data_IF_243142545883
#
_entry.id   IF_243142545883
#
_cell.length_a   1.000
_cell.length_b   1.000
_cell.length_c   1.000
_cell.angle_alpha   90.00
_cell.angle_beta   90.00
_cell.angle_gamma   90.00
#
_symmetry.space_group_name_H-M   'P 1'
#
loop_
_entity.id
_entity.type
_entity.pdbx_description
1 polymer ?
#
# COMPACT_ATOMS: atom_id res chain seq x y z
N UNK A 1 -25.86 10.21 -32.77
CA UNK A 1 -26.03 8.79 -31.90
C UNK A 1 -27.35 8.92 -30.72
N UNK A 2 -28.07 8.69 -30.78
CA UNK A 2 -29.19 8.35 -29.20
C UNK A 2 -28.20 8.31 -28.20
N UNK A 3 -28.28 9.12 -27.31
CA UNK A 3 -27.43 8.78 -25.48
C UNK A 3 -28.72 8.02 -25.11
N UNK A 4 -28.18 6.40 -24.50
CA UNK A 4 -28.93 5.84 -23.83
C UNK A 4 -29.36 6.19 -22.48
N UNK A 5 -30.38 6.13 -22.09
CA UNK A 5 -31.19 6.80 -20.73
C UNK A 5 -31.77 5.72 -20.30
N UNK A 6 -31.38 5.28 -19.01
CA UNK A 6 -32.20 4.94 -18.16
C UNK A 6 -33.05 5.68 -16.79
N UNK A 7 -34.39 5.32 -17.36
CA UNK A 7 -35.21 6.25 -16.59
C UNK A 7 -36.26 5.09 -15.40
N UNK A 8 -36.04 5.15 -14.56
CA UNK A 8 -37.32 5.30 -13.32
C UNK A 8 -38.59 5.89 -12.76
N UNK A 9 -39.67 5.07 -13.71
CA UNK A 9 -40.98 5.92 -14.16
C UNK A 9 -41.75 5.90 -12.87
N UNK A 10 -42.14 6.29 -11.84
CA UNK A 10 -43.34 6.39 -10.68
C UNK A 10 -44.21 6.75 -10.94
N UNK A 11 -45.35 6.01 -11.81
CA UNK A 11 -46.47 6.43 -12.45
C UNK A 11 -47.61 5.03 -12.32
N UNK A 12 -48.81 5.80 -12.20
CA UNK A 12 -49.80 4.95 -12.24
C UNK A 12 -50.49 4.92 -13.30
N UNK A 13 -50.41 5.48 -14.59
CA UNK A 13 -50.90 5.87 -15.72
C UNK A 13 -50.07 5.51 -16.68
N UNK A 14 -50.46 3.96 -17.87
CA UNK A 14 -49.74 3.62 -18.86
C UNK A 14 -50.12 4.90 -19.89
N UNK A 15 -50.76 5.73 -19.64
CA UNK A 15 -51.39 6.51 -20.64
C UNK A 15 -50.22 7.86 -20.69
N UNK A 16 -49.72 8.33 -19.67
CA UNK A 16 -49.26 9.16 -19.09
C UNK A 16 -47.50 8.25 -19.21
N UNK A 17 -47.20 7.28 -18.85
CA UNK A 17 -45.57 7.03 -18.79
C UNK A 17 -45.66 7.11 -20.62
N UNK A 18 -46.08 7.44 -21.32
CA UNK A 18 -46.28 6.43 -22.75
C UNK A 18 -46.03 8.43 -23.73
N UNK A 19 -46.88 8.94 -22.65
CA UNK A 19 -45.94 10.67 -22.96
C UNK A 19 -44.69 11.31 -22.88
N UNK A 20 -44.77 10.95 -21.33
CA UNK A 20 -43.06 10.60 -20.67
C UNK A 20 -41.77 10.12 -21.61
N UNK A 21 -42.12 9.07 -21.98
CA UNK A 21 -41.66 8.51 -23.22
C UNK A 21 -41.51 8.90 -24.66
N UNK A 22 -42.56 9.76 -24.98
CA UNK A 22 -42.78 10.19 -26.19
C UNK A 22 -41.45 11.43 -26.70
N UNK A 23 -41.43 12.20 -25.05
CA UNK A 23 -40.85 13.31 -25.03
C UNK A 23 -39.61 13.26 -24.66
N UNK A 24 -38.62 12.05 -24.23
CA UNK A 24 -37.83 11.85 -23.56
C UNK A 24 -37.14 10.98 -25.09
N UNK A 25 -37.75 10.09 -26.25
CA UNK A 25 -37.51 9.75 -27.76
C UNK A 25 -37.36 11.75 -28.46
N UNK A 26 -38.09 12.14 -28.42
CA UNK A 26 -37.81 13.58 -29.15
C UNK A 26 -36.76 14.35 -28.70
N UNK A 27 -36.48 14.08 -27.33
CA UNK A 27 -34.77 14.82 -26.87
C UNK A 27 -33.91 14.09 -27.49
N UNK A 28 -33.80 13.31 -28.02
CA UNK A 28 -33.05 12.01 -28.98
C UNK A 28 -32.30 11.45 -27.75
N UNK A 29 -33.09 10.96 -26.90
CA UNK A 29 -32.95 9.58 -26.24
C UNK A 29 -33.20 8.10 -26.74
N UNK A 30 -32.62 7.52 -26.33
CA UNK A 30 -32.94 5.96 -26.27
C UNK A 30 -32.94 5.30 -24.63
N UNK A 31 -34.27 5.35 -24.56
CA UNK A 31 -35.00 5.29 -23.26
C UNK A 31 -35.30 4.04 -23.00
N UNK A 32 -34.30 3.13 -21.93
CA UNK A 32 -34.50 1.72 -20.83
C UNK A 32 -35.14 2.65 -19.69
N UNK A 33 -36.34 1.66 -19.68
CA UNK A 33 -37.13 2.36 -18.39
C UNK A 33 -37.82 1.26 -17.68
N UNK A 34 -38.01 1.47 -16.31
CA UNK A 34 -39.20 0.43 -15.53
C UNK A 34 -39.98 1.77 -15.38
N UNK A 35 -41.38 1.38 -15.10
CA UNK A 35 -42.70 1.35 -14.58
C UNK A 35 -42.82 1.33 -13.43
N UNK A 36 -42.79 1.73 -11.92
CA UNK A 36 -43.23 1.60 -10.80
C UNK A 36 -44.42 2.16 -10.01
N UNK A 37 -45.24 1.50 -9.26
CA UNK A 37 -46.78 2.36 -8.96
C UNK A 37 -46.51 1.76 -7.57
N UNK A 38 -45.54 1.30 -6.68
CA UNK A 38 -45.58 1.32 -5.00
C UNK A 38 -44.22 1.45 -4.87
N UNK A 39 -44.08 2.03 -3.42
CA UNK A 39 -42.88 1.84 -2.78
C UNK A 39 -41.64 0.40 -2.58
N UNK A 40 -42.29 -0.74 -2.38
CA UNK A 40 -41.57 -1.90 -2.32
C UNK A 40 -41.22 -2.25 -4.04
N UNK A 41 -41.71 -2.03 -5.25
CA UNK A 41 -41.46 -1.89 -6.42
C UNK A 41 -40.20 -0.66 -6.67
N UNK A 42 -40.32 0.13 -6.37
CA UNK A 42 -39.62 1.54 -6.41
C UNK A 42 -38.13 0.78 -5.61
N UNK A 43 -38.09 0.49 -4.06
CA UNK A 43 -36.92 -0.06 -3.29
C UNK A 43 -36.42 -1.04 -4.02
N UNK A 44 -36.99 -2.18 -4.69
CA UNK A 44 -36.69 -3.09 -5.26
C UNK A 44 -35.48 -2.83 -6.60
N UNK A 45 -36.47 -1.87 -7.73
CA UNK A 45 -35.81 -1.60 -8.79
C UNK A 45 -34.70 -0.65 -8.31
N UNK A 46 -34.71 -0.27 -7.42
CA UNK A 46 -33.51 1.26 -7.34
C UNK A 46 -31.88 0.15 -6.94
N UNK A 47 -32.55 -1.15 -6.50
CA UNK A 47 -31.42 -2.15 -6.07
C UNK A 47 -30.72 -3.45 -6.94
N UNK A 48 -31.57 -3.22 -7.93
CA UNK A 48 -31.30 -4.71 -9.19
C UNK A 48 -30.82 -4.14 -10.15
N UNK A 49 -31.30 -2.85 -10.53
CA UNK A 49 -30.63 -1.99 -12.02
C UNK A 49 -29.80 -0.42 -11.35
N UNK A 50 -29.17 -0.40 -12.76
CA UNK A 50 -28.61 1.00 -12.29
C UNK A 50 -29.55 1.72 -13.00
N UNK A 51 -29.88 3.19 -12.70
CA UNK A 51 -31.05 4.43 -12.93
C UNK A 51 -29.93 5.64 -13.72
N UNK A 52 -30.25 6.40 -13.86
CA UNK A 52 -29.55 7.66 -14.57
C UNK A 52 -30.62 9.02 -14.11
N UNK A 53 -31.97 9.10 -14.26
CA UNK A 53 -33.04 9.61 -13.07
C UNK A 53 -33.72 8.88 -12.81
N UNK A 54 -34.88 9.38 -11.92
CA UNK A 54 -36.49 9.07 -11.21
C UNK A 54 -36.99 10.30 -11.98
N UNK A 55 -38.34 9.84 -12.70
CA UNK A 55 -39.46 10.84 -13.13
C UNK A 55 -40.72 9.96 -11.91
N UNK A 56 -41.15 11.17 -11.63
CA UNK A 56 -42.17 11.06 -10.26
C UNK A 56 -43.43 11.82 -10.79
N UNK A 57 -44.65 10.62 -11.11
CA UNK A 57 -45.96 11.77 -10.50
C UNK A 57 -46.06 11.72 -9.38
N UNK A 58 -46.47 13.41 -9.21
CA UNK A 58 -46.84 13.86 -7.71
C UNK A 58 -48.15 13.17 -7.43
N UNK A 59 -49.39 12.45 -8.09
CA UNK A 59 -50.37 12.14 -7.22
C UNK A 59 -50.43 10.85 -7.62
N UNK A 60 -50.25 10.17 -6.59
CA UNK A 60 -50.24 8.33 -6.95
C UNK A 60 -51.19 7.93 -5.78
N UNK A 61 -52.31 6.95 -6.47
CA UNK A 61 -53.34 6.49 -5.48
C UNK A 61 -52.76 5.65 -3.91
N UNK A 62 -51.23 4.98 -4.72
CA UNK A 62 -50.65 4.49 -3.10
C UNK A 62 -49.54 4.81 -2.53
N UNK A 63 -49.03 5.40 -3.13
CA UNK A 63 -47.39 5.65 -3.00
C UNK A 63 -47.37 7.42 -3.14
N UNK A 64 -46.88 8.11 -2.59
CA UNK A 64 -46.45 9.85 -2.78
C UNK A 64 -45.57 10.35 -3.45
N UNK A 65 -45.08 10.99 -3.60
CA UNK A 65 -44.35 11.83 -4.61
C UNK A 65 -42.60 11.66 -3.40
N UNK A 66 -43.66 12.40 -2.45
CA UNK A 66 -42.89 12.63 -0.85
C UNK A 66 -41.99 11.31 -0.42
N UNK A 67 -43.18 10.21 -0.57
CA UNK A 67 -42.29 8.99 0.06
C UNK A 67 -41.36 8.32 -0.98
N UNK A 68 -41.49 8.67 -2.40
CA UNK A 68 -40.45 8.24 -3.42
C UNK A 68 -39.55 9.10 -3.37
N UNK A 69 -39.37 10.14 -2.99
CA UNK A 69 -38.29 11.27 -2.96
C UNK A 69 -37.29 10.89 -0.94
N UNK A 70 -38.08 10.02 -0.60
CA UNK A 70 -37.57 9.67 0.80
C UNK A 70 -36.77 8.17 0.79
N UNK A 71 -37.77 7.55 -0.28
CA UNK A 71 -37.09 6.10 -0.59
C UNK A 71 -35.24 6.31 -1.43
N UNK A 72 -35.43 7.13 -2.37
CA UNK A 72 -34.54 7.89 -2.82
C UNK A 72 -33.48 8.18 -2.06
N UNK A 73 -33.54 9.32 -1.22
CA UNK A 73 -32.28 9.56 0.13
C UNK A 73 -31.94 8.66 1.01
N UNK A 74 -33.06 7.60 1.43
CA UNK A 74 -32.65 6.27 1.96
C UNK A 74 -31.74 5.28 1.19
N UNK A 75 -31.64 5.19 0.19
CA UNK A 75 -30.92 4.42 -0.72
C UNK A 75 -29.33 4.49 -1.03
N UNK A 76 -29.10 6.23 -0.73
CA UNK A 76 -28.23 6.43 -0.92
C UNK A 76 -27.72 6.97 -2.01
N UNK A 77 -28.46 6.56 -3.35
CA UNK A 77 -28.57 6.85 -4.52
C UNK A 77 -28.25 8.29 -5.01
N UNK A 78 -27.74 9.06 -5.73
CA UNK A 78 -27.80 10.49 -6.27
C UNK A 78 -27.71 10.59 -7.30
N UNK A 79 -29.22 10.35 -7.43
CA UNK A 79 -30.74 10.20 -8.90
C UNK A 79 -30.85 11.37 -9.02
N UNK A 80 -30.74 12.13 -10.55
CA UNK A 80 -32.09 13.18 -10.64
C UNK A 80 -33.08 12.71 -10.36
N UNK A 81 -33.86 13.56 -9.21
CA UNK A 81 -35.57 13.16 -8.82
C UNK A 81 -36.57 14.56 -9.69
N UNK A 82 -37.04 14.07 -10.67
CA UNK A 82 -37.77 15.33 -11.04
C UNK A 82 -39.30 14.92 -11.36
N UNK A 83 -39.93 15.87 -10.52
CA UNK A 83 -41.63 15.34 -10.08
C UNK A 83 -42.13 15.64 -11.25
N UNK A 84 -43.58 15.62 -11.56
CA UNK A 84 -44.60 15.55 -12.47
C UNK A 84 -46.06 15.65 -11.84
N UNK A 85 -46.66 16.69 -12.21
CA UNK A 85 -48.08 17.03 -11.90
C UNK A 85 -48.87 17.82 -12.63
N UNK A 86 -49.90 17.13 -12.54
CA UNK A 86 -51.53 17.82 -13.62
C UNK A 86 -51.53 18.86 -12.84
N UNK A 87 -51.56 19.62 -11.85
CA UNK A 87 -52.15 21.01 -10.90
C UNK A 87 -50.92 21.51 -10.11
N UNK A 88 -50.51 22.78 -10.34
CA UNK A 88 -50.24 23.26 -9.54
C UNK A 88 -50.71 23.82 -8.80
N UNK A 89 -50.08 23.53 -7.11
CA UNK A 89 -49.92 23.92 -6.10
C UNK A 89 -48.11 24.51 -5.29
N UNK A 90 -48.42 25.60 -5.99
CA UNK A 90 -46.93 25.97 -5.59
C UNK A 90 -46.75 26.17 -4.40
N UNK A 91 -46.92 26.11 -3.82
CA UNK A 91 -46.27 25.52 -2.05
C UNK A 91 -45.83 24.31 -2.08
N UNK A 92 -46.35 23.69 -2.46
CA UNK A 92 -45.24 21.79 -2.41
C UNK A 92 -44.69 22.32 -3.46
N UNK A 93 -44.93 22.11 -4.42
CA UNK A 93 -44.08 22.42 -5.38
C UNK A 93 -42.58 22.80 -5.01
N UNK A 94 -42.58 23.93 -4.39
CA UNK A 94 -41.54 24.82 -3.62
C UNK A 94 -40.85 24.09 -2.55
N UNK A 95 -41.62 23.46 -1.70
CA UNK A 95 -40.85 22.37 -0.43
C UNK A 95 -40.43 21.23 -1.08
N UNK A 96 -41.01 20.48 -2.38
CA UNK A 96 -40.50 19.59 -2.74
C UNK A 96 -38.81 19.56 -3.38
N UNK A 97 -38.57 20.77 -4.14
CA UNK A 97 -37.62 21.62 -4.31
C UNK A 97 -36.55 21.64 -3.12
N UNK A 98 -37.05 22.00 -2.13
CA UNK A 98 -36.35 22.59 -0.63
C UNK A 98 -35.76 21.19 -0.16
N UNK A 99 -36.70 19.65 -0.20
CA UNK A 99 -36.84 18.73 0.45
C UNK A 99 -36.10 17.74 -0.43
N UNK A 100 -35.20 18.25 -1.89
CA UNK A 100 -33.75 17.16 -2.55
C UNK A 100 -34.60 17.06 -4.52
N UNK A 101 -36.12 17.39 -4.25
CA UNK A 101 -36.25 17.18 -5.72
C UNK A 101 -35.38 17.96 -6.89
N UNK A 102 -35.00 18.09 -7.80
CA UNK A 102 -34.16 18.40 -8.49
C UNK A 102 -34.90 19.27 -9.90
N UNK A 103 -36.29 19.17 -9.99
CA UNK A 103 -37.51 20.44 -10.77
C UNK A 103 -38.78 19.20 -10.38
N UNK A 104 -39.78 20.30 -10.87
CA UNK A 104 -40.87 20.39 -10.68
C UNK A 104 -41.76 20.63 -12.13
N UNK A 105 -42.23 19.51 -12.61
CA UNK A 105 -43.03 19.60 -13.92
C UNK A 105 -44.20 19.76 -14.16
N UNK A 106 -44.97 20.76 -14.63
CA UNK A 106 -46.47 20.54 -14.95
C UNK A 106 -46.77 19.78 -16.35
N UNK A 107 -47.91 19.07 -16.05
CA UNK A 107 -48.41 18.09 -17.60
C UNK A 107 -48.40 18.67 -18.22
N UNK A 108 -49.10 20.07 -18.37
CA UNK A 108 -49.57 21.10 -19.45
C UNK A 108 -48.07 21.80 -20.23
N UNK A 109 -46.91 21.22 -19.64
CA UNK A 109 -45.84 22.24 -19.94
C UNK A 109 -44.67 21.48 -19.82
N UNK A 110 -44.56 20.49 -20.81
CA UNK A 110 -44.02 19.37 -20.65
C UNK A 110 -42.44 19.89 -21.81
N UNK A 111 -42.41 20.76 -22.07
CA UNK A 111 -41.47 21.46 -23.11
C UNK A 111 -40.15 21.71 -22.05
N UNK A 112 -40.90 22.00 -20.50
CA UNK A 112 -39.50 22.24 -19.86
C UNK A 112 -38.67 20.72 -19.28
N UNK A 113 -38.86 19.70 -19.87
CA UNK A 113 -39.01 18.22 -19.25
C UNK A 113 -37.33 18.40 -19.44
N UNK A 114 -37.27 18.04 -20.52
CA UNK A 114 -35.78 17.91 -21.19
C UNK A 114 -34.70 18.77 -20.94
N UNK A 115 -34.81 20.38 -21.07
CA UNK A 115 -33.91 21.01 -20.18
C UNK A 115 -33.63 20.90 -18.43
N UNK A 116 -35.16 19.95 -17.64
CA UNK A 116 -34.95 19.53 -16.47
C UNK A 116 -34.19 18.59 -16.11
N UNK A 117 -34.09 17.50 -17.30
CA UNK A 117 -33.35 16.38 -17.07
C UNK A 117 -31.32 16.83 -17.53
N UNK A 118 -31.65 17.60 -18.43
CA UNK A 118 -30.28 17.25 -18.79
C UNK A 118 -29.31 18.39 -17.71
N UNK A 119 -30.00 19.31 -16.92
CA UNK A 119 -29.28 19.84 -16.15
C UNK A 119 -29.54 18.74 -14.67
N UNK A 120 -30.75 18.23 -14.31
CA UNK A 120 -30.16 17.08 -13.37
C UNK A 120 -29.25 15.85 -13.22
N UNK A 121 -29.34 15.91 -14.51
CA UNK A 121 -28.23 14.95 -15.14
C UNK A 121 -26.52 15.25 -15.28
N UNK A 122 -26.65 16.48 -15.58
CA UNK A 122 -25.35 16.79 -15.83
C UNK A 122 -24.79 17.66 -14.00
N UNK A 123 -25.86 17.84 -13.06
CA UNK A 123 -25.24 18.01 -11.57
C UNK A 123 -25.28 16.93 -11.11
N UNK A 124 -25.54 15.76 -11.43
CA UNK A 124 -25.54 14.57 -10.68
C UNK A 124 -23.84 14.19 -11.49
N UNK A 125 -23.87 13.86 -12.67
CA UNK A 125 -22.31 14.07 -12.73
C UNK A 125 -20.93 15.01 -12.10
N UNK A 126 -21.55 16.04 -12.05
CA UNK A 126 -20.57 17.16 -11.56
C UNK A 126 -20.03 16.48 -10.45
N UNK A 127 -21.56 15.84 -9.54
CA UNK A 127 -21.28 15.70 -7.79
C UNK A 127 -20.58 14.52 -7.98
N UNK A 128 -20.66 13.70 -8.75
CA UNK A 128 -19.87 12.14 -8.77
C UNK A 128 -18.39 12.44 -9.01
N UNK A 129 -17.93 13.29 -9.86
CA UNK A 129 -16.40 13.47 -10.53
C UNK A 129 -16.04 14.26 -9.12
N UNK A 130 -16.95 15.41 -8.44
CA UNK A 130 -16.53 15.77 -7.31
C UNK A 130 -15.89 14.93 -6.11
N UNK A 131 -16.75 13.79 -6.02
CA UNK A 131 -16.54 13.09 -5.18
C UNK A 131 -15.47 11.87 -5.35
N UNK A 132 -15.11 11.65 -6.66
CA UNK A 132 -14.57 10.72 -6.86
C UNK A 132 -12.34 11.79 -6.58
N UNK A 133 -12.82 12.87 -6.60
CA UNK A 133 -11.49 14.08 -6.98
C UNK A 133 -11.17 13.77 -5.66
N UNK A 134 -12.40 13.97 -4.82
CA UNK A 134 -12.24 14.32 -3.19
C UNK A 134 -11.29 12.88 -2.30
N UNK A 135 -11.75 11.58 -2.97
CA UNK A 135 -11.68 10.15 -2.43
C UNK A 135 -9.86 10.21 -2.95
N UNK A 136 -9.49 10.10 -4.58
CA UNK A 136 -8.12 9.80 -4.68
C UNK A 136 -7.37 11.12 -4.08
N UNK A 137 -7.64 12.29 -4.09
CA UNK A 137 -6.56 13.52 -2.45
C UNK A 137 -6.43 13.08 -1.89
N UNK A 138 -7.77 12.38 -1.14
CA UNK A 138 -8.16 11.76 0.42
C UNK A 138 -6.67 10.71 0.48
N UNK A 139 -7.02 9.54 -0.69
CA UNK A 139 -5.92 8.32 -0.37
C UNK A 139 -4.14 9.31 -0.70
N UNK A 140 -3.93 9.95 -1.42
CA UNK A 140 -2.63 10.80 -1.97
C UNK A 140 -2.01 11.21 -0.46
N UNK A 141 -3.16 12.03 -0.11
CA UNK A 141 -2.93 12.51 1.43
C UNK A 141 -2.14 11.93 2.46
N UNK A 142 -2.78 10.36 2.59
CA UNK A 142 -3.16 9.33 3.77
C UNK A 142 -1.46 9.08 3.24
N UNK A 143 -0.93 8.97 1.77
CA UNK A 143 0.15 7.91 1.40
C UNK A 143 1.00 8.98 1.98
N UNK A 144 1.03 10.51 1.41
CA UNK A 144 2.50 11.27 1.72
C UNK A 144 2.44 11.26 3.17
N UNK A 145 1.41 11.50 4.07
CA UNK A 145 1.47 12.07 5.46
C UNK A 145 1.94 10.25 5.77
N UNK A 146 1.72 9.24 5.77
CA UNK A 146 2.72 8.06 5.42
C UNK A 146 4.00 8.17 5.19
N UNK A 147 4.63 8.34 3.70
CA UNK A 147 5.98 8.72 3.77
C UNK A 147 6.66 9.62 4.58
N UNK A 148 5.99 10.79 4.70
CA UNK A 148 6.61 11.95 5.32
C UNK A 148 6.40 11.47 7.31
N UNK A 149 6.07 10.72 7.70
CA UNK A 149 6.52 10.02 8.74
C UNK A 149 7.52 9.46 8.64
N UNK A 150 7.82 8.14 7.68
CA UNK A 150 8.56 7.52 7.60
C UNK A 150 10.04 7.78 7.75
N UNK A 151 9.67 8.94 7.15
CA UNK A 151 11.24 9.82 6.63
C UNK A 151 11.62 10.65 7.71
N UNK A 152 10.54 11.04 8.50
CA UNK A 152 10.80 11.83 10.13
C UNK A 152 11.42 10.69 11.06
N UNK A 153 10.76 9.66 10.93
CA UNK A 153 11.37 8.37 11.52
C UNK A 153 12.99 8.05 11.57
N UNK A 154 12.70 8.13 9.84
CA UNK A 154 14.35 7.98 9.50
C UNK A 154 15.56 8.64 9.96
N UNK A 155 15.02 10.39 9.66
CA UNK A 155 16.03 11.24 10.02
C UNK A 155 16.29 11.06 11.63
N UNK A 156 15.49 10.84 12.16
CA UNK A 156 15.86 11.28 14.02
C UNK A 156 16.33 9.78 14.15
N UNK A 157 16.28 8.70 13.69
CA UNK A 157 16.86 7.04 14.00
C UNK A 157 18.93 7.33 13.41
N UNK A 158 18.34 8.20 12.73
CA UNK A 158 20.13 8.27 11.53
C UNK A 158 21.11 9.65 12.82
N UNK A 159 20.14 10.34 13.12
CA UNK A 159 21.07 11.16 13.77
C UNK A 159 21.16 10.90 15.30
N UNK A 160 20.16 10.04 15.94
CA UNK A 160 20.66 9.16 17.06
C UNK A 160 21.82 8.58 17.20
N UNK A 161 21.96 7.30 15.74
CA UNK A 161 23.09 6.48 16.67
C UNK A 161 24.47 7.13 15.37
N UNK A 162 24.54 8.23 15.01
CA UNK A 162 25.37 9.38 14.61
C UNK A 162 26.36 9.79 15.46
N UNK A 163 24.85 10.26 16.37
CA UNK A 163 25.60 10.81 17.82
C UNK A 163 26.04 9.89 19.00
N UNK A 164 25.86 8.79 19.09
CA UNK A 164 26.92 8.16 20.18
C UNK A 164 28.47 7.89 19.72
N UNK A 165 29.08 7.55 18.51
CA UNK A 165 30.10 7.48 18.39
C UNK A 165 30.86 8.98 18.13
N UNK A 166 30.05 9.96 17.69
CA UNK A 166 30.87 11.19 17.81
C UNK A 166 31.05 11.42 19.07
N UNK A 167 30.15 11.23 20.43
CA UNK A 167 30.09 11.46 21.76
C UNK A 167 31.78 10.99 22.03
N UNK A 168 31.67 9.41 21.79
CA UNK A 168 32.65 9.00 21.66
C UNK A 168 34.14 9.36 21.30
N UNK A 169 33.99 9.97 20.04
CA UNK A 169 35.35 10.92 19.34
C UNK A 169 35.87 11.91 20.14
N UNK A 170 34.56 12.60 20.94
CA UNK A 170 34.96 13.96 21.64
C UNK A 170 35.36 13.56 22.82
N UNK A 171 34.89 12.68 24.02
CA UNK A 171 35.14 12.28 24.92
C UNK A 171 36.50 11.81 25.14
N UNK A 172 37.07 10.54 24.02
CA UNK A 172 38.49 10.25 23.90
C UNK A 172 39.70 10.95 23.46
N UNK A 173 39.22 12.37 22.67
CA UNK A 173 39.82 13.75 22.08
C UNK A 173 40.08 14.54 23.37
N UNK A 174 38.81 14.53 24.21
CA UNK A 174 39.41 15.08 25.86
C UNK A 174 40.55 14.61 27.10
N UNK A 175 39.94 13.59 26.58
CA UNK A 175 40.92 12.18 27.36
C UNK A 175 42.40 12.09 26.85
N UNK A 176 42.79 12.17 26.13
CA UNK A 176 43.93 12.12 25.11
C UNK A 176 45.01 13.52 25.38
N UNK A 177 44.43 14.26 25.63
CA UNK A 177 45.43 15.56 25.85
C UNK A 177 45.99 15.36 27.14
N UNK A 178 44.91 15.10 27.90
CA UNK A 178 45.24 14.92 29.92
C UNK A 178 46.70 13.44 29.79
N UNK A 179 46.39 12.41 29.03
CA UNK A 179 47.50 11.33 29.23
C UNK A 179 48.87 11.73 28.10
N UNK A 180 48.42 12.28 27.06
CA UNK A 180 49.61 13.08 26.74
C UNK A 180 50.58 13.68 27.65
N UNK A 181 49.97 14.38 28.89
CA UNK A 181 50.69 15.59 29.59
C UNK A 181 51.09 15.17 30.76
N UNK A 182 50.11 13.74 30.59
CA UNK A 182 50.69 12.92 32.30
C UNK A 182 52.02 12.07 31.62
N UNK A 183 52.12 11.55 30.61
CA UNK A 183 53.10 10.33 30.10
C UNK A 183 52.26 9.47 30.06
N UNK A 184 51.37 9.06 30.05
CA UNK A 184 50.13 7.67 30.26
C UNK A 184 50.85 7.15 28.37
N UNK A 185 51.59 6.67 27.87
CA UNK A 185 51.32 6.29 26.42
C UNK A 185 50.87 5.07 26.03
N UNK A 186 50.38 4.09 27.30
CA UNK A 186 49.71 2.97 27.04
C UNK A 186 48.05 3.39 27.14
N UNK A 187 47.92 4.89 28.01
CA UNK A 187 46.13 4.79 27.67
C UNK A 187 45.90 5.77 26.08
N UNK A 188 47.20 6.71 25.93
CA UNK A 188 47.27 7.15 24.42
C UNK A 188 46.78 5.97 24.01
N UNK A 189 47.75 5.24 23.34
CA UNK A 189 47.52 4.38 22.81
C UNK A 189 46.07 3.71 22.66
N UNK A 190 45.35 2.99 23.60
CA UNK A 190 43.91 2.71 23.75
C UNK A 190 42.99 3.68 23.35
N UNK A 191 43.20 5.12 23.58
CA UNK A 191 41.96 6.33 23.16
C UNK A 191 42.20 6.38 21.73
N UNK A 192 43.31 6.72 20.74
CA UNK A 192 43.60 6.57 19.63
C UNK A 192 42.25 5.16 19.24
N UNK A 193 42.80 4.03 19.97
CA UNK A 193 42.04 2.87 19.37
C UNK A 193 40.51 2.79 18.98
N UNK A 194 40.25 3.64 20.65
CA UNK A 194 39.04 3.77 20.26
C UNK A 194 38.40 5.06 19.45
N UNK A 195 38.74 5.89 19.26
CA UNK A 195 39.20 6.90 18.70
C UNK A 195 38.86 6.61 16.97
N UNK A 196 39.45 5.66 16.56
CA UNK A 196 39.55 5.03 15.26
C UNK A 196 38.37 4.00 15.12
N UNK A 197 37.91 3.28 16.09
CA UNK A 197 37.07 2.52 15.98
C UNK A 197 35.58 2.85 15.86
N UNK A 198 35.55 4.12 16.46
CA UNK A 198 34.27 5.45 16.37
C UNK A 198 34.13 5.83 15.00
N UNK A 199 35.03 6.51 14.31
CA UNK A 199 34.99 6.93 13.46
C UNK A 199 34.85 5.62 12.12
N UNK A 200 35.33 4.66 12.00
CA UNK A 200 35.04 3.29 11.41
C UNK A 200 33.22 3.12 11.67
N UNK A 201 32.95 3.06 12.47
CA UNK A 201 31.60 3.10 12.89
C UNK A 201 30.26 4.46 12.39
N UNK A 202 31.08 5.53 12.37
CA UNK A 202 30.06 6.40 11.53
C UNK A 202 30.20 6.36 10.13
N UNK A 203 31.16 5.63 9.57
CA UNK A 203 31.58 5.96 8.24
C UNK A 203 30.45 4.68 7.79
N UNK A 204 29.99 3.34 8.46
CA UNK A 204 30.00 2.42 8.30
C UNK A 204 28.16 2.82 8.24
N UNK A 205 27.97 3.49 9.42
CA UNK A 205 26.55 4.21 9.17
C UNK A 205 26.47 4.98 8.32
N UNK A 206 26.82 6.04 7.99
CA UNK A 206 26.44 6.88 6.89
C UNK A 206 26.71 5.79 5.16
N UNK A 207 27.56 5.16 4.90
CA UNK A 207 27.26 4.38 4.00
C UNK A 207 26.35 3.28 3.38
N UNK A 208 25.43 2.83 4.68
CA UNK A 208 24.68 2.15 4.75
C UNK A 208 23.06 2.79 4.60
N UNK A 209 23.04 4.22 5.32
CA UNK A 209 22.16 5.07 5.40
C UNK A 209 22.17 5.57 3.55
N UNK A 210 23.43 5.97 3.26
CA UNK A 210 23.23 6.36 1.47
C UNK A 210 22.89 4.95 0.91
N UNK A 211 23.31 4.15 0.94
CA UNK A 211 22.71 2.70 -0.16
C UNK A 211 21.08 2.60 0.60
N UNK A 212 20.93 2.86 1.53
CA UNK A 212 19.32 2.75 1.47
C UNK A 212 18.36 3.89 1.05
N UNK A 213 18.94 4.78 1.09
CA UNK A 213 18.94 6.39 0.20
C UNK A 213 19.03 6.15 -1.65
N UNK A 214 19.70 4.97 -1.73
CA UNK A 214 19.58 5.56 -3.00
C UNK A 214 19.36 3.88 -3.48
N UNK A 215 17.90 3.12 -2.92
CA UNK A 215 17.38 1.95 -3.61
C UNK A 215 15.93 2.60 -4.00
N UNK A 216 15.44 2.39 -5.25
CA UNK A 216 14.34 2.57 -5.84
C UNK A 216 14.61 3.86 -6.18
N UNK A 217 15.58 4.93 -6.05
CA UNK A 217 15.49 6.06 -7.04
C UNK A 217 16.62 5.69 -8.30
N UNK A 218 17.77 4.97 -8.27
CA UNK A 218 17.77 4.78 -9.25
C UNK A 218 18.14 3.27 -9.99
N UNK A 219 16.58 3.11 -10.87
CA UNK A 219 16.77 1.90 -11.62
C UNK A 219 17.84 1.51 -12.28
N UNK A 220 18.00 0.57 -12.11
CA UNK A 220 18.90 -0.35 -12.94
C UNK A 220 18.26 -1.26 -13.90
N UNK A 221 18.91 -2.19 -14.75
CA UNK A 221 18.26 -2.64 -15.77
C UNK A 221 18.02 -3.68 -14.82
N UNK A 222 17.04 -4.37 -15.15
CA UNK A 222 16.33 -5.57 -14.40
C UNK A 222 16.49 -6.69 -15.46
N UNK A 223 17.11 -7.74 -14.94
CA UNK A 223 17.22 -9.25 -15.74
C UNK A 223 17.30 -10.46 -15.67
N UNK A 224 17.61 -11.50 -16.04
CA UNK A 224 17.24 -12.57 -15.71
C UNK A 224 18.35 -13.40 -15.01
N UNK A 225 18.20 -13.51 -13.56
CA UNK A 225 19.27 -13.67 -12.41
C UNK A 225 18.81 -14.83 -11.93
N UNK A 226 19.66 -16.43 -12.08
CA UNK A 226 20.37 -17.06 -11.20
C UNK A 226 20.53 -16.85 -10.19
N UNK A 227 19.53 -17.53 -9.25
CA UNK A 227 20.16 -16.99 -7.63
C UNK A 227 20.69 -18.20 -7.25
N UNK A 228 20.86 -19.38 -8.25
CA UNK A 228 22.07 -20.28 -7.47
C UNK A 228 23.45 -19.56 -7.68
N UNK A 229 23.85 -18.57 -9.11
CA UNK A 229 25.11 -17.81 -9.21
C UNK A 229 24.97 -16.91 -7.74
N UNK A 230 23.79 -16.55 -7.63
CA UNK A 230 24.06 -15.00 -6.77
C UNK A 230 24.75 -16.00 -5.13
N UNK A 231 23.86 -16.94 -4.68
CA UNK A 231 24.19 -17.51 -3.37
C UNK A 231 25.65 -17.97 -3.15
N UNK A 232 25.98 -18.78 -4.59
CA UNK A 232 27.74 -19.02 -4.68
C UNK A 232 28.32 -17.72 -4.52
N UNK A 233 28.15 -16.59 -5.46
CA UNK A 233 28.84 -15.48 -5.30
C UNK A 233 28.75 -14.57 -4.00
N UNK A 234 28.03 -14.79 -2.95
CA UNK A 234 27.39 -14.10 -1.59
C UNK A 234 28.39 -15.56 -0.77
N UNK A 235 28.52 -16.68 -0.88
CA UNK A 235 28.94 -17.64 -0.04
C UNK A 235 30.65 -17.71 -0.43
N UNK A 236 31.28 -17.11 -1.19
CA UNK A 236 32.15 -16.77 -1.84
C UNK A 236 32.80 -15.77 -0.63
N UNK A 237 32.04 -14.59 -1.28
CA UNK A 237 32.68 -13.51 -0.15
C UNK A 237 32.46 -13.52 1.49
N UNK A 238 31.55 -14.23 1.77
CA UNK A 238 31.73 -14.22 3.17
C UNK A 238 32.17 -15.53 3.41
N UNK A 239 33.07 -16.54 2.63
CA UNK A 239 33.91 -18.15 3.01
C UNK A 239 34.59 -17.65 4.43
N UNK A 240 34.97 -16.46 4.56
CA UNK A 240 35.95 -16.46 5.92
C UNK A 240 35.45 -16.73 6.95
N UNK A 241 33.90 -16.10 7.25
CA UNK A 241 33.36 -16.19 8.36
C UNK A 241 32.67 -17.32 8.39
N UNK A 242 32.10 -18.06 7.13
CA UNK A 242 31.54 -19.37 7.51
C UNK A 242 32.71 -20.30 7.69
N UNK A 243 33.97 -20.24 7.63
CA UNK A 243 34.85 -21.08 7.69
C UNK A 243 35.24 -21.08 9.05
N UNK A 244 35.40 -19.58 9.69
CA UNK A 244 35.90 -19.37 11.05
C UNK A 244 34.97 -20.19 11.87
N UNK A 245 33.37 -19.75 11.74
CA UNK A 245 32.47 -20.48 12.71
C UNK A 245 32.59 -22.00 12.61
N UNK A 246 32.97 -22.70 11.58
CA UNK A 246 32.50 -23.92 11.10
C UNK A 246 31.14 -24.48 10.73
N UNK A 247 30.41 -23.49 10.13
CA UNK A 247 29.14 -23.43 9.56
C UNK A 247 29.00 -24.32 8.05
N UNK A 248 28.18 -25.67 8.08
CA UNK A 248 27.81 -26.30 7.53
C UNK A 248 26.90 -25.32 6.56
N UNK A 249 27.03 -25.33 4.83
CA UNK A 249 26.06 -24.45 4.46
C UNK A 249 25.13 -25.74 2.92
N UNK A 250 24.21 -25.42 3.38
CA UNK A 250 23.00 -26.67 2.56
C UNK A 250 22.20 -25.95 1.80
N UNK A 251 22.76 -26.10 0.42
CA UNK A 251 22.18 -25.07 -0.88
C UNK A 251 21.24 -26.49 -1.84
N UNK A 252 19.75 -25.93 -1.69
CA UNK A 252 18.99 -26.52 -2.83
C UNK A 252 19.79 -26.83 -4.24
N UNK A 253 19.23 -27.86 -4.92
CA UNK A 253 19.85 -28.07 -6.01
C UNK A 253 18.74 -27.06 -6.77
N UNK A 254 17.83 -26.96 -7.04
CA UNK A 254 17.12 -26.09 -7.55
C UNK A 254 16.39 -24.64 -7.37
N UNK A 255 17.58 -23.96 -7.55
CA UNK A 255 17.26 -22.71 -7.10
C UNK A 255 16.44 -21.94 -8.30
N UNK A 256 15.64 -20.83 -8.23
CA UNK A 256 14.85 -20.11 -9.40
C UNK A 256 15.34 -19.29 -10.05
N UNK A 257 15.08 -19.35 -10.93
CA UNK A 257 15.04 -17.59 -11.86
C UNK A 257 14.64 -16.46 -11.62
N UNK A 258 15.37 -15.35 -11.30
CA UNK A 258 13.82 -14.27 -10.84
C UNK A 258 14.63 -13.06 -12.10
N UNK A 259 13.47 -12.43 -12.11
CA UNK A 259 13.37 -11.09 -13.08
C UNK A 259 13.83 -9.81 -12.05
N UNK A 260 15.25 -9.21 -11.51
CA UNK A 260 15.35 -8.04 -11.08
C UNK A 260 16.75 -7.58 -11.23
N UNK A 261 17.24 -7.04 -10.25
CA UNK A 261 18.33 -6.09 -10.06
C UNK A 261 19.36 -7.30 -9.81
N UNK A 262 20.35 -7.55 -10.29
CA UNK A 262 21.35 -8.95 -10.04
C UNK A 262 21.93 -8.43 -8.41
N UNK A 263 22.50 -6.69 -8.80
CA UNK A 263 23.33 -6.37 -7.53
C UNK A 263 22.88 -6.43 -6.31
N UNK A 264 21.74 -5.57 -6.19
CA UNK A 264 20.38 -5.91 -4.62
C UNK A 264 20.39 -7.43 -5.11
N UNK A 265 20.16 -7.87 -5.52
CA UNK A 265 19.49 -9.68 -5.07
C UNK A 265 20.82 -9.99 -4.68
N UNK A 266 21.54 -9.97 -4.90
CA UNK A 266 22.96 -10.38 -4.40
C UNK A 266 23.08 -9.85 -2.70
N UNK A 267 23.30 -8.69 -2.73
CA UNK A 267 22.62 -7.76 -1.17
C UNK A 267 22.18 -8.38 -0.11
N UNK A 268 21.01 -8.72 -1.05
CA UNK A 268 19.90 -9.78 0.02
C UNK A 268 20.61 -10.76 0.84
N UNK A 269 21.51 -11.69 -0.46
CA UNK A 269 21.74 -12.61 0.29
C UNK A 269 22.99 -12.91 0.91
N UNK A 270 23.51 -11.64 0.98
CA UNK A 270 24.60 -11.40 1.33
C UNK A 270 24.61 -11.06 2.64
N UNK A 271 23.20 -10.11 3.24
CA UNK A 271 23.23 -9.76 4.23
C UNK A 271 22.37 -10.70 5.10
N UNK A 272 21.44 -12.03 4.81
CA UNK A 272 20.83 -12.71 5.19
C UNK A 272 22.00 -13.84 5.59
N UNK A 273 22.77 -14.18 5.18
CA UNK A 273 23.80 -15.62 5.51
C UNK A 273 25.00 -14.76 6.17
N UNK A 274 25.03 -13.51 6.08
CA UNK A 274 25.77 -12.59 7.41
C UNK A 274 25.10 -13.04 8.89
N UNK A 275 23.81 -12.05 8.66
CA UNK A 275 23.26 -12.54 9.95
C UNK A 275 23.09 -13.94 10.24
N UNK A 276 22.82 -14.64 9.83
CA UNK A 276 22.77 -16.32 9.86
C UNK A 276 24.19 -16.48 10.38
N UNK A 277 24.91 -16.16 10.03
CA UNK A 277 26.53 -16.81 10.67
C UNK A 277 26.99 -15.98 11.91
N UNK A 278 26.32 -14.07 12.41
CA UNK A 278 26.62 -13.49 12.71
C UNK A 278 25.74 -14.20 14.25
N UNK A 279 24.46 -14.54 14.01
CA UNK A 279 23.56 -15.12 15.47
C UNK A 279 23.48 -16.81 15.23
N UNK A 280 24.83 -17.34 14.96
CA UNK A 280 24.69 -18.60 14.74
C UNK A 280 25.09 -19.34 16.50
N UNK A 281 25.22 -18.52 17.09
CA UNK A 281 25.15 -19.01 18.99
C UNK A 281 26.82 -20.23 18.51
N UNK A 282 26.90 -20.86 20.07
CA UNK A 282 27.39 -21.93 20.01
C UNK A 282 26.81 -23.51 19.83
N UNK A 283 26.39 -23.69 18.23
CA UNK A 283 25.68 -24.58 18.48
C UNK A 283 26.42 -26.14 18.00
N UNK A 284 26.94 -27.10 18.17
CA UNK A 284 26.88 -28.31 18.35
C UNK A 284 27.36 -28.53 16.44
N UNK A 285 26.57 -28.19 15.70
CA UNK A 285 26.81 -28.04 14.54
C UNK A 285 26.10 -27.16 13.51
N UNK A 286 26.49 -26.24 13.70
CA UNK A 286 26.53 -24.40 12.89
C UNK A 286 25.84 -24.94 11.41
N UNK A 287 24.74 -24.96 11.16
CA UNK A 287 24.19 -24.87 9.52
C UNK A 287 23.41 -23.80 9.44
N UNK A 288 23.38 -23.15 8.06
CA UNK A 288 22.91 -22.68 7.23
C UNK A 288 22.09 -23.58 6.12
N UNK A 289 21.13 -23.40 5.59
CA UNK A 289 20.14 -24.08 4.88
C UNK A 289 19.47 -22.91 3.82
N UNK A 290 19.93 -22.94 2.78
CA UNK A 290 18.72 -21.77 1.73
C UNK A 290 18.17 -23.02 0.48
N UNK A 291 17.24 -22.56 0.18
CA UNK A 291 16.31 -23.31 -0.39
C UNK A 291 15.18 -22.46 -0.98
N UNK A 292 13.86 -23.65 -1.51
CA UNK A 292 12.81 -23.26 -2.25
C UNK A 292 11.46 -23.83 -1.59
N UNK A 293 10.10 -23.22 -1.15
CA UNK A 293 9.14 -23.96 -0.92
C UNK A 293 8.22 -23.52 -1.61
N UNK A 294 7.42 -24.22 -1.69
CA UNK A 294 5.78 -23.91 -2.33
C UNK A 294 4.86 -23.58 -1.15
N UNK A 295 3.80 -22.69 -1.21
CA UNK A 295 2.91 -22.47 -0.58
C UNK A 295 2.24 -21.21 -1.35
N UNK A 296 0.77 -22.22 -1.01
CA UNK A 296 -0.41 -21.62 -2.36
C UNK A 296 0.09 -20.95 -4.01
N UNK A 297 0.61 -22.41 -4.09
CA UNK A 297 0.84 -21.91 -5.67
C UNK A 297 1.90 -20.58 -5.30
N UNK A 298 2.64 -19.79 -4.66
CA UNK A 298 3.56 -18.96 -4.57
C UNK A 298 5.06 -19.84 -4.08
N UNK A 299 6.03 -19.12 -5.11
CA UNK A 299 7.44 -19.96 -4.92
C UNK A 299 8.13 -19.12 -3.28
N UNK A 300 8.28 -19.35 -2.82
CA UNK A 300 9.22 -19.30 -1.54
C UNK A 300 10.29 -18.93 -1.14
N UNK A 301 11.54 -18.55 -1.32
CA UNK A 301 12.69 -18.45 -1.03
C UNK A 301 13.07 -18.29 0.54
N UNK A 302 14.06 -19.05 0.67
CA UNK A 302 14.30 -18.77 2.55
C UNK A 302 16.05 -19.11 2.49
N UNK A 303 16.11 -18.65 3.76
CA UNK A 303 17.37 -19.06 4.59
C UNK A 303 17.49 -18.96 5.76
N UNK A 304 17.89 -20.39 6.15
CA UNK A 304 17.51 -20.96 7.75
C UNK A 304 18.45 -20.93 8.23
N UNK A 305 18.81 -20.64 9.71
CA UNK A 305 20.15 -21.24 9.97
C UNK A 305 19.36 -21.55 11.60
N UNK A 306 20.13 -22.86 12.10
CA UNK A 306 20.08 -23.28 13.59
C UNK A 306 20.25 -22.67 14.53
N UNK A 307 20.48 -21.14 14.73
CA UNK A 307 21.54 -20.25 15.74
C UNK A 307 20.79 -19.62 16.65
N UNK A 308 20.68 -18.37 17.52
CA UNK A 308 19.79 -17.92 18.34
C UNK A 308 18.14 -17.96 18.36
N UNK A 309 17.53 -17.75 17.08
CA UNK A 309 16.53 -17.37 16.68
C UNK A 309 15.85 -16.20 17.24
N UNK A 310 14.62 -15.93 17.05
CA UNK A 310 14.42 -14.75 17.27
C UNK A 310 12.72 -14.73 17.84
N UNK A 311 12.38 -14.27 19.13
CA UNK A 311 11.21 -13.93 19.82
C UNK A 311 9.99 -13.71 18.75
N UNK A 312 9.15 -14.13 18.67
CA UNK A 312 7.44 -14.13 17.96
C UNK A 312 7.62 -12.26 17.99
N UNK A 313 7.55 -11.79 19.18
CA UNK A 313 7.29 -10.29 19.28
C UNK A 313 7.45 -9.20 19.03
N UNK A 314 9.13 -9.95 18.26
CA UNK A 314 10.12 -9.05 17.36
C UNK A 314 9.63 -9.26 15.97
N UNK A 315 9.17 -10.38 15.51
CA UNK A 315 9.71 -10.73 13.94
C UNK A 315 9.23 -9.52 12.84
N UNK A 316 8.19 -8.55 13.65
CA UNK A 316 7.98 -7.93 12.39
C UNK A 316 9.28 -6.42 12.59
N UNK A 317 9.87 -6.12 13.60
CA UNK A 317 10.48 -5.07 14.12
C UNK A 317 12.07 -5.24 13.53
N UNK A 318 12.46 -6.85 13.49
CA UNK A 318 13.72 -6.66 13.04
C UNK A 318 14.12 -6.24 11.89
N UNK A 319 12.74 -5.81 10.95
CA UNK A 319 13.10 -5.13 9.91
C UNK A 319 12.73 -3.96 9.53
N UNK A 320 12.90 -3.11 10.83
CA UNK A 320 13.02 -1.56 11.37
C UNK A 320 13.69 -1.03 10.80
N UNK A 321 14.19 -0.39 10.57
CA UNK A 321 15.70 0.51 10.41
C UNK A 321 16.67 1.04 12.11
N UNK A 322 17.06 0.26 12.20
CA UNK A 322 18.15 0.66 13.57
C UNK A 322 17.76 -0.35 14.54
N UNK A 323 16.84 -1.57 14.58
CA UNK A 323 16.41 -2.26 15.44
C UNK A 323 17.29 -3.47 15.60
N UNK A 324 17.59 -3.86 16.45
CA UNK A 324 18.41 -5.15 17.29
C UNK A 324 18.19 -5.20 18.79
N UNK A 325 18.03 -6.84 18.29
CA UNK A 325 17.26 -7.81 19.80
C UNK A 325 18.38 -7.11 20.39
N UNK A 326 19.77 -7.52 20.55
CA UNK A 326 20.93 -6.93 21.42
C UNK A 326 21.58 -6.16 21.47
N UNK A 327 21.36 -4.67 21.99
CA UNK A 327 22.56 -3.73 21.79
C UNK A 327 24.16 -3.86 21.50
N UNK A 328 24.75 -5.04 22.02
CA UNK A 328 25.99 -5.26 22.05
C UNK A 328 26.35 -6.08 20.60
N UNK A 329 25.40 -6.36 19.44
CA UNK A 329 25.57 -6.97 18.30
C UNK A 329 26.36 -5.58 17.73
N UNK A 330 27.21 -6.49 16.89
CA UNK A 330 28.37 -5.23 15.74
C UNK A 330 27.23 -5.18 14.75
N UNK A 331 27.22 -3.95 14.04
CA UNK A 331 26.89 -3.59 12.97
C UNK A 331 25.81 -2.80 13.50
N UNK A 332 25.18 -1.53 12.10
CA UNK A 332 24.45 -0.54 12.08
C UNK A 332 22.95 -1.00 12.73
N UNK A 333 22.33 -2.32 12.64
CA UNK A 333 21.34 -2.74 12.19
C UNK A 333 20.34 -2.05 11.02
N UNK A 334 20.67 -1.68 10.17
CA UNK A 334 19.92 -1.08 8.76
C UNK A 334 19.71 -2.87 7.90
N UNK A 335 21.09 -4.07 7.71
CA UNK A 335 20.68 -4.56 7.58
C UNK A 335 19.64 -5.62 6.23
N UNK A 336 18.81 -5.84 7.60
CA UNK A 336 17.57 -6.81 7.16
C UNK A 336 16.23 -5.48 7.01
N UNK A 337 16.45 -4.15 7.62
CA UNK A 337 15.84 -3.13 6.77
C UNK A 337 16.02 -3.05 5.26
N UNK A 338 17.14 -2.81 5.13
CA UNK A 338 17.84 -2.45 3.16
C UNK A 338 17.11 -3.83 2.91
N UNK A 339 17.23 -5.18 3.58
CA UNK A 339 16.87 -6.71 2.22
C UNK A 339 15.76 -6.30 2.28
N UNK A 340 14.88 -5.93 3.61
CA UNK A 340 13.42 -5.68 3.23
C UNK A 340 13.01 -4.33 2.24
N UNK A 341 13.70 -3.24 2.06
CA UNK A 341 13.31 -2.42 0.92
C UNK A 341 13.42 -3.02 -0.28
N UNK A 342 14.69 -3.87 -0.51
CA UNK A 342 15.16 -4.60 -1.88
C UNK A 342 14.21 -5.24 -2.62
N UNK A 343 13.61 -6.27 -1.66
CA UNK A 343 12.83 -7.23 -2.08
C UNK A 343 11.68 -6.59 -2.25
N UNK A 344 10.93 -5.45 -1.47
CA UNK A 344 9.90 -4.75 -1.89
C UNK A 344 9.62 -4.10 -3.38
N UNK A 345 10.98 -3.35 -3.46
CA UNK A 345 11.12 -2.90 -4.75
C UNK A 345 11.25 -3.44 -5.97
N UNK A 346 11.46 -4.58 -5.88
CA UNK A 346 10.94 -5.82 -6.68
C UNK A 346 10.02 -6.41 -6.63
N UNK A 347 8.38 -5.70 -5.82
CA UNK A 347 7.46 -6.57 -5.77
C UNK A 347 7.24 -7.48 -4.93
N UNK A 348 8.28 -8.01 -4.29
CA UNK A 348 8.16 -9.07 -3.26
C UNK A 348 7.68 -9.00 -1.61
N UNK A 349 7.81 -9.62 -0.95
CA UNK A 349 7.75 -9.51 0.42
C UNK A 349 8.72 -10.34 1.20
N UNK A 350 9.14 -10.02 2.89
CA UNK A 350 10.16 -10.78 3.58
C UNK A 350 9.47 -10.84 4.62
N UNK A 351 9.50 -12.09 5.36
CA UNK A 351 9.05 -12.60 6.81
C UNK A 351 10.00 -13.06 7.56
N UNK A 352 10.35 -13.57 8.88
CA UNK A 352 10.70 -14.52 9.20
C UNK A 352 9.77 -15.57 10.39
N UNK A 353 10.62 -16.46 10.22
CA UNK A 353 9.82 -17.65 11.31
C UNK A 353 11.05 -18.39 11.75
N UNK A 354 10.64 -18.50 13.40
CA UNK A 354 10.85 -18.73 14.55
C UNK A 354 10.26 -18.72 15.75
N UNK A 355 10.57 -20.00 16.22
CA UNK A 355 9.89 -20.61 17.19
C UNK A 355 9.98 -19.75 18.79
N UNK A 356 11.38 -18.83 18.18
CA UNK A 356 11.78 -17.99 19.56
C UNK A 356 13.41 -18.80 20.09
N UNK A 357 13.92 -17.97 21.14
CA UNK A 357 15.31 -18.77 21.19
C UNK A 357 16.26 -20.29 21.31
N UNK A 358 17.17 -19.82 20.59
CA UNK A 358 17.78 -21.33 20.79
C UNK A 358 17.02 -22.39 19.37
N UNK A 359 16.01 -21.66 18.47
CA UNK A 359 15.25 -22.45 17.93
C UNK A 359 15.57 -22.32 16.39
N UNK A 360 16.68 -21.36 16.06
CA UNK A 360 16.98 -21.08 14.88
C UNK A 360 16.07 -19.91 14.34
N UNK A 361 16.17 -19.80 13.51
CA UNK A 361 15.57 -18.65 12.68
C UNK A 361 15.45 -18.89 10.83
N UNK A 362 14.48 -18.64 10.39
CA UNK A 362 13.65 -19.20 8.72
C UNK A 362 13.59 -17.85 8.08
N UNK A 363 13.97 -17.26 7.52
CA UNK A 363 14.04 -15.94 6.98
C UNK A 363 13.53 -15.88 5.43
N UNK A 364 12.54 -15.83 5.53
CA UNK A 364 11.63 -16.44 3.80
C UNK A 364 11.10 -14.71 3.15
N UNK A 365 11.09 -15.21 1.95
CA UNK A 365 10.88 -14.41 0.82
C UNK A 365 10.01 -14.50 -0.38
N UNK A 366 9.76 -13.56 -0.67
CA UNK A 366 8.93 -13.97 -2.79
C UNK A 366 9.78 -12.85 -3.67
N UNK A 367 9.59 -12.98 -4.76
CA UNK A 367 9.71 -12.59 -5.73
C UNK A 367 8.61 -12.92 -6.77
N UNK A 368 8.34 -11.70 -7.87
CA UNK A 368 7.65 -11.98 -8.82
C UNK A 368 7.84 -12.79 -9.81
N UNK A 369 7.34 -13.70 -10.94
CA UNK A 369 7.67 -14.04 -11.96
C UNK A 369 7.88 -13.06 -13.30
N UNK A 370 8.70 -13.19 -13.94
CA UNK A 370 9.30 -12.53 -15.40
C UNK A 370 7.49 -12.16 -15.70
N UNK A 371 6.63 -12.94 -15.74
CA UNK A 371 5.46 -12.85 -16.52
C UNK A 371 4.74 -11.61 -15.39
N UNK A 372 4.48 -11.52 -14.72
CA UNK A 372 4.23 -10.33 -13.17
C UNK A 372 4.50 -9.07 -13.83
N UNK A 373 5.72 -8.97 -13.85
CA UNK A 373 6.60 -7.82 -13.76
C UNK A 373 6.32 -7.36 -14.87
N UNK A 374 5.98 -7.86 -16.37
CA UNK A 374 5.63 -7.07 -17.42
C UNK A 374 4.18 -6.23 -17.31
N UNK A 375 3.20 -7.10 -15.83
CA UNK A 375 1.72 -6.32 -15.41
C UNK A 375 1.73 -5.09 -15.49
N UNK A 376 2.80 -5.30 -14.29
CA UNK A 376 3.05 -4.15 -13.12
C UNK A 376 3.68 -2.76 -13.81
N UNK A 377 4.06 -3.02 -15.25
CA UNK A 377 5.40 -1.34 -16.14
C UNK A 377 4.44 -1.00 -17.18
N UNK A 378 3.08 -1.32 -16.97
CA UNK A 378 1.92 -1.15 -17.68
C UNK A 378 1.20 0.00 -16.92
#
# INVERSE_FOLDING_TARGET
MATLLRALIVEDSEDDTQVLLRELRRGGYEVEYERVETRAAMEQALVQRTWDLILCDYTLPRFSAWDALKALQQSGLDLPFIVISGTIEEESAVEMLKTGAHDFIVKNRMARLLPAIERGLKDAANRHRQREVEAERQELMARLEAINSEIERFTYLAFHDLRAPLITIKGFTGALKQDLEAGRHDQVQRDIQRIGGAADRMDEILSDLLEFARIGRVRRASEDVDIQELVQEALHKLGGLVRAKNITVNLSPDLPHVYGDRVRLREVFENLIENAAKYMSDQEQPMIEIGIRWQNDQQIIFVKDNGQGVDPRYHNRIFELFEKLDPNTQGPGIGLALTKRIIEVHGGRIWVESEGEGQGSTFCFTLPEKSEVKLLQR
#
